data_IF_745656482147
#
_entry.id   IF_745656482147
#
_cell.length_a   1.000
_cell.length_b   1.000
_cell.length_c   1.000
_cell.angle_alpha   90.00
_cell.angle_beta   90.00
_cell.angle_gamma   90.00
#
_symmetry.space_group_name_H-M   'P 1'
#
loop_
_entity.id
_entity.type
_entity.pdbx_description
1 polymer ?
#
# COMPACT_ATOMS: atom_id res chain seq x y z
N UNK A 1 -45.75 -38.95 -2.63
CA UNK A 1 -45.41 -38.87 -1.43
C UNK A 1 -46.22 -37.84 -0.71
N UNK A 2 -46.68 -38.10 0.68
CA UNK A 2 -47.30 -37.59 1.76
C UNK A 2 -46.55 -36.49 2.28
N UNK A 3 -47.50 -35.15 1.80
CA UNK A 3 -47.53 -33.77 2.56
C UNK A 3 -47.63 -33.83 3.90
N UNK A 4 -47.86 -34.99 4.84
CA UNK A 4 -48.06 -34.64 6.24
C UNK A 4 -47.03 -34.70 7.05
N UNK A 5 -45.41 -34.91 6.71
CA UNK A 5 -44.53 -35.17 7.84
C UNK A 5 -43.96 -33.81 8.10
N UNK A 6 -43.50 -32.71 7.60
CA UNK A 6 -42.68 -31.53 7.05
C UNK A 6 -43.23 -30.58 8.27
N UNK A 7 -44.15 -30.66 8.76
CA UNK A 7 -44.60 -29.52 10.54
C UNK A 7 -43.90 -30.40 11.76
N UNK A 8 -43.77 -31.60 11.57
CA UNK A 8 -43.18 -32.29 12.45
C UNK A 8 -41.70 -31.84 12.83
N UNK A 9 -41.05 -32.01 11.75
CA UNK A 9 -39.76 -32.16 12.15
C UNK A 9 -39.29 -30.83 12.08
N UNK A 10 -39.67 -29.63 11.59
CA UNK A 10 -39.55 -28.24 11.97
C UNK A 10 -39.70 -28.14 13.28
N UNK A 11 -40.53 -28.48 13.75
CA UNK A 11 -41.43 -28.21 15.30
C UNK A 11 -39.96 -28.59 16.47
N UNK A 12 -39.19 -30.13 16.04
CA UNK A 12 -38.38 -30.67 16.51
C UNK A 12 -37.17 -30.01 16.86
N UNK A 13 -36.40 -29.60 15.10
CA UNK A 13 -35.62 -28.24 15.04
C UNK A 13 -35.50 -27.19 15.74
N UNK A 14 -36.71 -26.19 16.14
CA UNK A 14 -36.92 -25.32 16.90
C UNK A 14 -36.86 -25.85 18.48
N UNK A 15 -36.99 -26.98 19.01
CA UNK A 15 -36.73 -27.57 20.43
C UNK A 15 -35.08 -27.79 20.49
N UNK A 16 -34.96 -28.43 19.54
CA UNK A 16 -32.97 -28.35 19.87
C UNK A 16 -32.34 -27.25 19.44
N UNK A 17 -32.89 -26.16 19.04
CA UNK A 17 -32.48 -24.94 18.67
C UNK A 17 -33.10 -23.78 20.18
N UNK A 18 -33.72 -24.53 20.91
CA UNK A 18 -34.61 -23.43 22.20
C UNK A 18 -33.78 -23.88 23.51
N UNK A 19 -33.08 -24.97 23.53
CA UNK A 19 -33.16 -26.15 24.79
C UNK A 19 -31.23 -25.78 25.04
N UNK A 20 -30.38 -25.25 24.97
CA UNK A 20 -29.21 -25.02 25.86
C UNK A 20 -28.46 -23.89 26.07
N UNK A 21 -28.38 -23.31 27.38
CA UNK A 21 -28.15 -21.66 27.10
C UNK A 21 -26.69 -22.00 27.15
N UNK A 22 -25.84 -20.80 26.13
CA UNK A 22 -24.31 -20.45 26.52
C UNK A 22 -24.77 -18.82 25.85
N UNK A 23 -26.02 -18.07 25.84
CA UNK A 23 -25.59 -16.87 25.61
C UNK A 23 -26.06 -15.98 27.23
N UNK A 24 -25.07 -16.39 27.99
CA UNK A 24 -24.68 -15.70 29.11
C UNK A 24 -23.19 -15.61 29.20
N UNK A 25 -22.48 -16.48 28.08
CA UNK A 25 -21.08 -15.96 27.91
C UNK A 25 -20.96 -14.63 26.64
N UNK A 26 -21.36 -13.43 27.27
CA UNK A 26 -21.35 -12.13 26.69
C UNK A 26 -20.92 -12.02 25.38
N UNK A 27 -21.74 -12.07 23.68
CA UNK A 27 -21.87 -11.87 22.91
C UNK A 27 -21.24 -10.43 22.54
N UNK A 28 -21.51 -9.58 23.75
CA UNK A 28 -20.83 -8.08 23.32
C UNK A 28 -19.10 -8.08 24.33
N UNK A 29 -18.87 -9.43 25.02
CA UNK A 29 -17.20 -9.10 25.54
C UNK A 29 -16.34 -9.39 24.36
N UNK A 30 -16.58 -9.69 22.87
CA UNK A 30 -15.89 -10.39 21.77
C UNK A 30 -15.83 -9.14 20.74
N UNK A 31 -17.08 -7.92 21.28
CA UNK A 31 -17.12 -6.34 20.81
C UNK A 31 -16.58 -5.34 21.62
N UNK A 32 -16.21 -5.51 22.90
CA UNK A 32 -15.94 -4.91 24.09
C UNK A 32 -14.51 -4.53 24.09
N UNK A 33 -13.44 -5.27 23.32
CA UNK A 33 -11.83 -5.37 23.93
C UNK A 33 -11.16 -4.84 22.62
N UNK A 34 -11.60 -3.45 21.81
CA UNK A 34 -10.55 -2.87 20.99
C UNK A 34 -10.14 -1.67 22.48
N UNK A 35 -9.32 -2.42 22.89
CA UNK A 35 -8.37 -1.13 23.73
C UNK A 35 -7.82 -0.38 23.12
N UNK A 36 -8.13 1.44 23.11
CA UNK A 36 -7.76 2.19 22.74
C UNK A 36 -6.46 2.49 22.98
N UNK A 37 -4.85 2.03 22.25
CA UNK A 37 -3.88 2.44 22.31
C UNK A 37 -3.44 3.42 23.05
N UNK A 38 -2.43 3.42 23.82
CA UNK A 38 -1.90 4.36 24.44
C UNK A 38 -0.85 5.32 23.37
N UNK A 39 -1.41 6.08 22.40
CA UNK A 39 -1.02 6.60 20.83
C UNK A 39 0.74 6.95 21.34
N UNK A 40 0.59 7.71 22.63
CA UNK A 40 2.18 7.62 23.31
C UNK A 40 3.52 6.72 23.22
N UNK A 41 3.02 5.26 23.18
CA UNK A 41 3.24 4.40 23.68
C UNK A 41 3.67 3.11 21.96
N UNK A 42 4.62 2.96 21.82
CA UNK A 42 5.09 2.35 20.71
C UNK A 42 4.96 0.80 20.89
N UNK A 43 4.40 0.20 21.98
CA UNK A 43 4.42 -1.11 22.20
C UNK A 43 3.29 -1.44 22.46
N UNK A 44 2.21 -0.35 22.92
CA UNK A 44 0.73 -0.74 22.99
C UNK A 44 0.26 0.15 21.63
N UNK A 45 1.02 0.61 20.30
CA UNK A 45 0.51 0.95 19.10
C UNK A 45 0.72 0.12 18.21
N UNK A 46 2.25 -1.44 18.12
CA UNK A 46 2.40 -2.31 18.04
C UNK A 46 1.49 -3.53 17.59
N UNK A 47 0.82 -3.53 19.11
CA UNK A 47 -0.15 -4.59 19.46
C UNK A 47 -1.31 -4.65 19.23
N UNK A 48 -1.77 -2.98 18.77
CA UNK A 48 -3.39 -2.67 18.53
C UNK A 48 -2.97 -2.86 16.63
N UNK A 49 -1.95 -2.33 16.09
CA UNK A 49 -1.82 -3.04 14.96
C UNK A 49 -2.08 -3.66 14.14
N UNK A 50 -2.16 -5.03 14.88
CA UNK A 50 -3.50 -5.98 14.36
C UNK A 50 -4.80 -6.19 14.29
N UNK A 51 -4.89 -5.23 14.50
CA UNK A 51 -6.82 -4.96 14.67
C UNK A 51 -7.04 -3.95 13.48
N UNK A 52 -8.32 -4.21 12.92
CA UNK A 52 -8.88 -3.78 11.71
C UNK A 52 -9.38 -2.35 12.10
N UNK A 53 -9.75 -1.98 12.81
CA UNK A 53 -10.31 -1.24 13.71
C UNK A 53 -9.16 0.05 14.37
N UNK A 54 -7.95 -0.31 14.09
CA UNK A 54 -7.04 0.24 14.20
C UNK A 54 -6.74 1.53 13.19
N UNK A 55 -6.84 1.16 11.91
CA UNK A 55 -6.46 1.82 10.64
C UNK A 55 -7.50 2.19 10.36
N UNK A 56 -8.93 2.04 10.58
CA UNK A 56 -10.53 2.66 10.33
C UNK A 56 -10.57 3.65 10.93
N UNK A 57 -10.32 3.93 12.40
CA UNK A 57 -10.17 5.03 13.24
C UNK A 57 -9.43 6.18 13.25
N UNK A 58 -7.66 5.56 12.81
CA UNK A 58 -6.98 6.49 12.04
C UNK A 58 -7.31 7.56 11.39
N UNK A 59 -7.75 6.67 9.99
CA UNK A 59 -8.34 7.28 8.60
C UNK A 59 -9.37 8.33 8.99
N UNK A 60 -9.99 8.27 9.96
CA UNK A 60 -11.23 9.12 10.53
C UNK A 60 -10.94 10.03 11.67
N UNK A 61 -9.63 10.17 11.95
CA UNK A 61 -8.97 11.07 12.90
C UNK A 61 -7.63 11.42 12.45
N UNK A 62 -6.82 12.17 11.59
CA UNK A 62 -5.70 12.78 11.27
C UNK A 62 -4.67 13.54 12.57
N UNK A 63 -5.22 13.74 13.72
CA UNK A 63 -4.64 14.12 14.89
C UNK A 63 -4.21 12.95 14.98
N UNK A 64 -4.98 11.88 15.64
CA UNK A 64 -4.57 10.88 16.53
C UNK A 64 -3.60 9.72 14.91
N UNK A 65 -3.39 9.66 13.80
CA UNK A 65 -2.78 9.55 12.82
C UNK A 65 -1.31 10.17 12.62
N UNK A 66 -1.26 11.73 12.92
CA UNK A 66 -0.33 12.50 13.44
C UNK A 66 0.18 12.13 14.73
N UNK A 67 -0.11 11.80 15.47
CA UNK A 67 0.43 11.47 16.90
C UNK A 67 1.23 10.07 16.69
N UNK A 68 0.41 9.19 16.10
CA UNK A 68 1.06 7.78 15.74
C UNK A 68 2.21 8.02 14.99
N UNK A 69 2.53 8.56 13.92
CA UNK A 69 3.88 8.80 12.87
C UNK A 69 4.46 9.56 14.06
N UNK A 70 4.63 10.44 15.08
CA UNK A 70 5.58 10.69 15.37
C UNK A 70 5.95 10.19 16.92
N UNK A 71 5.34 8.97 17.34
CA UNK A 71 5.72 8.31 18.48
C UNK A 71 6.39 7.41 17.76
N UNK A 72 6.07 6.81 16.46
CA UNK A 72 6.73 5.76 15.68
C UNK A 72 8.05 6.21 15.43
N UNK A 73 8.44 7.39 15.02
CA UNK A 73 9.64 8.44 14.49
C UNK A 73 10.03 8.38 15.73
N UNK A 74 9.74 8.53 16.91
CA UNK A 74 10.96 8.84 18.10
C UNK A 74 11.10 7.47 18.13
N UNK A 75 10.88 6.35 17.79
CA UNK A 75 11.05 4.86 18.02
C UNK A 75 12.73 4.38 16.92
N UNK A 76 12.50 5.40 16.05
CA UNK A 76 13.46 5.49 14.46
C UNK A 76 14.63 5.84 15.11
N UNK A 77 14.41 7.01 15.78
CA UNK A 77 15.21 8.63 16.42
C UNK A 77 16.12 7.92 17.68
N UNK A 78 15.65 6.96 18.00
CA UNK A 78 16.01 6.00 19.54
C UNK A 78 17.39 5.62 19.23
N UNK A 79 18.70 6.27 19.28
CA UNK A 79 19.99 5.05 19.50
C UNK A 79 19.82 4.54 20.15
N UNK A 80 18.94 4.07 21.14
CA UNK A 80 19.04 2.53 22.30
C UNK A 80 17.84 1.69 21.76
N UNK A 81 17.10 2.32 21.13
CA UNK A 81 16.00 1.28 20.34
C UNK A 81 16.33 0.25 19.39
N UNK A 82 16.68 -1.08 19.74
CA UNK A 82 17.30 -2.29 18.73
C UNK A 82 16.64 -2.24 17.38
N UNK A 83 17.23 -2.59 16.43
CA UNK A 83 17.33 -2.87 15.17
C UNK A 83 15.99 -3.46 15.07
N UNK A 84 15.80 -4.51 15.33
CA UNK A 84 14.23 -5.13 15.38
C UNK A 84 13.40 -4.23 15.53
N UNK A 85 13.32 -3.69 16.80
CA UNK A 85 12.18 -2.30 17.21
C UNK A 85 12.28 -1.32 16.28
N UNK A 86 13.07 -1.29 14.96
CA UNK A 86 13.13 0.23 14.55
C UNK A 86 12.64 -0.25 13.34
N UNK A 87 12.72 -1.01 12.79
CA UNK A 87 11.97 -2.17 11.35
C UNK A 87 10.77 -2.07 11.58
N UNK A 88 10.04 -2.89 13.04
CA UNK A 88 8.81 -2.97 13.62
C UNK A 88 7.76 -1.60 13.66
N UNK A 89 8.89 -0.53 13.63
CA UNK A 89 8.19 0.92 13.60
C UNK A 89 8.10 1.55 12.61
N UNK A 90 9.23 0.97 11.72
CA UNK A 90 8.96 1.74 10.38
C UNK A 90 7.81 1.18 9.17
N UNK A 91 7.57 -0.01 9.58
CA UNK A 91 6.97 -1.43 8.76
C UNK A 91 5.51 -0.61 9.17
N UNK A 92 5.45 -0.44 11.05
CA UNK A 92 4.41 -0.02 10.87
C UNK A 92 3.86 1.47 10.50
N UNK A 93 4.69 2.79 10.17
CA UNK A 93 4.48 3.76 9.39
C UNK A 93 3.89 3.55 8.22
N UNK A 94 4.93 2.87 7.67
CA UNK A 94 4.51 2.28 6.73
C UNK A 94 2.89 1.85 5.96
N UNK A 95 1.99 1.15 7.21
CA UNK A 95 1.12 0.24 7.33
C UNK A 95 0.05 1.68 7.51
N UNK A 96 0.55 2.10 8.79
CA UNK A 96 -0.29 3.75 9.25
C UNK A 96 -0.13 4.62 7.48
N UNK A 97 0.18 4.93 6.61
CA UNK A 97 0.88 5.80 5.46
C UNK A 97 -0.68 4.49 4.43
N UNK A 98 -0.59 3.78 4.57
CA UNK A 98 -1.04 2.64 3.51
C UNK A 98 -2.44 2.11 3.65
N UNK A 99 -2.57 2.04 4.99
CA UNK A 99 -4.04 1.65 5.38
C UNK A 99 -5.00 2.60 5.03
N UNK A 100 -4.52 3.65 6.18
CA UNK A 100 -5.29 5.07 6.20
C UNK A 100 -5.84 5.71 4.66
N UNK A 101 -5.11 5.37 3.72
CA UNK A 101 -5.13 5.99 2.39
C UNK A 101 -5.80 4.95 1.52
N UNK A 102 -6.24 3.72 1.73
CA UNK A 102 -6.97 3.01 0.81
C UNK A 102 -5.66 2.58 -0.61
N UNK A 103 -4.99 2.32 -0.09
CA UNK A 103 -4.51 1.57 -0.88
C UNK A 103 -4.14 -0.06 -1.37
N UNK A 104 -4.92 -0.71 -0.99
CA UNK A 104 -4.96 -1.59 -0.49
C UNK A 104 -5.64 -2.69 -1.75
N UNK A 105 -6.62 -1.53 -2.52
CA UNK A 105 -7.00 -2.25 -4.07
C UNK A 105 -6.18 -2.04 -4.81
N UNK A 106 -5.57 -1.30 -4.92
CA UNK A 106 -4.12 -0.67 -5.99
C UNK A 106 -2.94 -1.93 -5.60
N UNK A 107 -2.51 -2.33 -4.68
CA UNK A 107 -1.43 -3.11 -4.04
C UNK A 107 -2.35 -4.38 -4.62
N UNK A 108 -3.58 -4.79 -4.67
CA UNK A 108 -4.23 -5.84 -4.77
C UNK A 108 -3.86 -6.04 -6.43
N UNK A 109 -4.47 -5.11 -7.12
CA UNK A 109 -4.05 -5.35 -8.10
C UNK A 109 -2.89 -5.17 -9.06
N UNK A 110 -1.73 -4.47 -8.51
CA UNK A 110 -0.26 -4.85 -8.82
C UNK A 110 -0.09 -6.44 -8.46
N UNK A 111 -0.18 -7.05 -7.22
CA UNK A 111 0.01 -8.32 -7.13
C UNK A 111 -0.95 -9.27 -8.48
N UNK A 112 -1.78 -8.83 -8.77
CA UNK A 112 -2.60 -9.36 -9.81
C UNK A 112 -1.78 -9.56 -11.02
N UNK A 113 -1.55 -8.42 -11.60
CA UNK A 113 -0.53 -7.68 -12.54
C UNK A 113 0.99 -8.50 -13.02
N UNK A 114 1.23 -8.84 -11.38
CA UNK A 114 2.60 -9.21 -11.50
C UNK A 114 2.56 -10.81 -11.48
N UNK A 115 1.41 -11.52 -10.80
CA UNK A 115 0.77 -13.12 -11.06
C UNK A 115 0.77 -12.98 -12.75
N UNK A 116 0.10 -12.17 -13.77
CA UNK A 116 -0.43 -12.76 -14.44
C UNK A 116 0.86 -12.83 -15.85
N UNK A 117 1.80 -11.52 -15.01
CA UNK A 117 3.01 -11.74 -15.86
C UNK A 117 4.08 -12.74 -15.80
N UNK A 118 4.27 -12.93 -14.65
CA UNK A 118 4.97 -14.61 -14.10
C UNK A 118 4.23 -15.39 -14.87
N UNK A 119 3.13 -15.97 -15.38
CA UNK A 119 2.43 -17.09 -15.77
C UNK A 119 2.60 -16.65 -17.16
N UNK A 120 3.10 -15.83 -17.74
CA UNK A 120 3.38 -16.05 -19.37
C UNK A 120 2.14 -14.98 -19.98
N UNK A 121 1.15 -14.51 -19.25
CA UNK A 121 0.06 -13.92 -20.04
C UNK A 121 0.69 -12.72 -20.45
N UNK A 122 0.65 -12.22 -22.10
CA UNK A 122 0.92 -10.93 -22.71
C UNK A 122 0.19 -9.64 -21.90
N UNK A 123 0.62 -9.05 -20.48
CA UNK A 123 -0.12 -8.01 -19.89
C UNK A 123 0.67 -6.87 -20.32
N UNK A 124 1.45 -6.55 -21.23
CA UNK A 124 2.15 -5.77 -21.79
C UNK A 124 1.78 -5.10 -23.65
N UNK A 125 1.69 -6.69 -23.65
CA UNK A 125 1.14 -6.05 -24.86
C UNK A 125 0.27 -4.79 -25.77
N UNK A 126 0.17 -4.23 -26.92
CA UNK A 126 -0.06 -2.91 -26.50
C UNK A 126 0.48 -1.65 -25.93
N UNK A 127 1.67 -1.25 -25.00
CA UNK A 127 2.22 -0.68 -24.27
C UNK A 127 2.78 0.76 -24.84
N UNK A 128 1.81 1.34 -25.71
CA UNK A 128 2.58 2.98 -26.18
C UNK A 128 2.70 3.73 -25.19
N UNK A 129 3.65 4.35 -24.97
CA UNK A 129 3.73 5.56 -24.36
C UNK A 129 3.83 5.75 -22.63
N UNK A 130 4.75 5.88 -22.08
CA UNK A 130 5.31 6.00 -20.92
C UNK A 130 5.36 5.20 -19.76
N UNK A 131 5.84 5.15 -18.53
CA UNK A 131 5.55 4.92 -17.44
C UNK A 131 4.13 4.96 -16.84
N UNK A 132 3.58 6.30 -16.96
CA UNK A 132 2.46 6.15 -16.34
C UNK A 132 1.31 5.28 -17.08
N UNK A 133 1.18 4.20 -18.05
CA UNK A 133 0.17 3.63 -18.49
C UNK A 133 0.77 2.44 -17.68
N UNK A 134 1.59 1.72 -17.57
CA UNK A 134 2.28 1.04 -16.21
C UNK A 134 0.51 1.49 -14.90
N UNK A 135 1.42 2.23 -14.38
CA UNK A 135 0.44 3.24 -13.08
C UNK A 135 -1.15 2.89 -13.47
N UNK A 136 -1.42 3.28 -14.74
CA UNK A 136 -3.37 3.10 -15.14
C UNK A 136 -3.31 1.51 -14.97
N UNK A 137 -2.58 0.64 -15.51
CA UNK A 137 -2.78 -1.24 -15.27
C UNK A 137 -3.31 -1.38 -13.56
N UNK A 138 -2.69 -0.39 -13.09
CA UNK A 138 -2.59 -1.25 -11.69
C UNK A 138 -3.85 -0.19 -11.21
N UNK A 139 -4.01 1.18 -11.47
CA UNK A 139 -5.14 1.60 -10.92
C UNK A 139 -6.49 1.67 -10.93
N UNK A 140 -6.32 1.13 -12.51
CA UNK A 140 -7.49 0.68 -13.15
C UNK A 140 -8.16 2.20 -14.19
N UNK A 141 -9.21 1.30 -14.63
CA UNK A 141 -9.88 2.16 -15.13
C UNK A 141 -11.02 3.42 -14.07
N UNK A 142 -11.09 4.84 -14.72
CA UNK A 142 -12.15 5.25 -13.75
C UNK A 142 -13.52 4.93 -13.62
N UNK A 143 -14.27 4.23 -12.92
CA UNK A 143 -15.75 3.46 -12.64
C UNK A 143 -16.47 5.24 -13.39
N UNK A 144 -17.45 4.47 -14.46
CA UNK A 144 -18.10 5.52 -15.33
C UNK A 144 -19.33 6.26 -14.35
N UNK A 145 -19.24 5.53 -13.16
CA UNK A 145 -20.39 6.15 -12.02
C UNK A 145 -19.74 7.21 -11.18
N UNK A 146 -18.52 7.75 -11.21
CA UNK A 146 -17.88 8.54 -9.95
C UNK A 146 -16.99 9.40 -11.03
N UNK A 147 -17.27 10.70 -10.24
CA UNK A 147 -17.10 11.88 -11.18
C UNK A 147 -15.51 12.21 -11.20
N UNK A 148 -15.21 12.94 -12.46
CA UNK A 148 -13.79 13.08 -12.60
C UNK A 148 -12.99 13.34 -11.21
N UNK A 149 -13.52 14.61 -10.87
CA UNK A 149 -13.15 15.42 -9.27
C UNK A 149 -13.27 14.25 -8.27
N UNK A 150 -13.97 13.36 -7.86
CA UNK A 150 -13.59 12.61 -6.71
C UNK A 150 -12.87 11.58 -7.11
N UNK A 151 -13.21 10.88 -8.62
CA UNK A 151 -11.64 9.91 -8.42
C UNK A 151 -10.41 10.52 -8.41
N UNK A 152 -10.10 11.44 -9.30
CA UNK A 152 -8.62 12.51 -8.96
C UNK A 152 -8.73 12.27 -7.69
N UNK A 153 -9.71 13.14 -6.55
CA UNK A 153 -9.02 12.91 -5.16
C UNK A 153 -8.77 11.78 -4.91
N UNK A 154 -10.09 10.62 -5.09
CA UNK A 154 -9.05 9.46 -4.44
C UNK A 154 -7.85 8.83 -4.83
N UNK A 155 -7.44 9.11 -6.28
CA UNK A 155 -5.95 8.78 -6.62
C UNK A 155 -5.26 9.58 -6.02
N UNK A 156 -5.53 10.85 -5.93
CA UNK A 156 -4.41 11.82 -5.10
C UNK A 156 -4.19 11.29 -3.87
N UNK A 157 -4.78 11.02 -3.14
CA UNK A 157 -4.85 10.25 -1.83
C UNK A 157 -3.93 9.36 -1.84
N UNK A 158 -4.12 8.23 -2.33
CA UNK A 158 -3.55 6.94 -3.07
C UNK A 158 -2.13 7.08 -2.89
N UNK A 159 -1.58 7.91 -4.00
CA UNK A 159 -0.42 8.63 -4.53
C UNK A 159 0.42 9.25 -3.46
N UNK A 160 -0.36 10.35 -2.65
CA UNK A 160 0.30 10.64 -1.66
C UNK A 160 0.75 9.28 -0.34
N UNK A 161 -0.11 8.27 -0.05
CA UNK A 161 -0.06 7.51 0.63
C UNK A 161 1.66 6.77 0.38
N UNK A 162 1.32 6.28 -1.14
CA UNK A 162 2.78 5.69 -1.21
C UNK A 162 4.02 6.69 -1.21
N UNK A 163 3.81 7.60 -1.53
CA UNK A 163 4.86 8.72 -1.52
C UNK A 163 5.79 8.66 0.17
N UNK A 164 4.70 9.10 0.90
CA UNK A 164 4.81 8.62 2.70
C UNK A 164 5.11 7.07 2.93
N UNK A 165 5.04 6.44 2.29
CA UNK A 165 5.38 5.00 2.95
C UNK A 165 6.93 4.97 2.33
N UNK A 166 7.67 5.74 1.49
CA UNK A 166 8.50 5.45 1.27
C UNK A 166 9.51 5.83 2.05
N UNK A 167 10.01 6.39 2.88
CA UNK A 167 11.00 7.28 3.94
C UNK A 167 11.04 5.96 4.82
N UNK A 168 9.85 5.65 5.61
CA UNK A 168 9.57 4.25 6.25
C UNK A 168 10.42 3.20 5.68
N UNK A 169 9.54 2.62 4.90
CA UNK A 169 10.62 1.50 4.08
C UNK A 169 11.79 1.67 3.73
N UNK A 170 12.57 2.83 3.18
CA UNK A 170 13.91 2.87 2.93
C UNK A 170 14.61 2.79 4.12
N UNK A 171 14.18 3.22 5.35
CA UNK A 171 14.68 2.98 7.10
C UNK A 171 15.00 1.66 7.38
N UNK A 172 13.99 0.90 6.57
CA UNK A 172 13.47 -0.75 7.15
C UNK A 172 14.47 -1.37 6.27
N UNK A 173 15.13 -0.99 5.11
CA UNK A 173 15.66 -2.30 3.85
C UNK A 173 17.39 -1.45 4.80
N UNK A 174 17.62 -0.68 5.03
CA UNK A 174 18.99 -0.08 4.82
C UNK A 174 19.25 -0.45 6.58
N UNK A 175 18.27 -0.86 7.84
CA UNK A 175 17.96 -1.79 8.50
C UNK A 175 18.65 -3.03 8.24
N UNK A 176 17.89 -3.55 7.48
CA UNK A 176 17.96 -4.83 6.85
C UNK A 176 18.91 -5.46 6.08
N UNK A 177 19.80 -4.40 5.01
CA UNK A 177 20.88 -4.55 4.83
C UNK A 177 22.04 -4.74 5.96
N UNK A 178 22.13 -4.00 7.01
CA UNK A 178 22.94 -4.07 8.16
C UNK A 178 23.04 -5.73 8.58
N UNK A 179 21.78 -5.90 9.11
CA UNK A 179 21.04 -6.82 10.15
C UNK A 179 21.28 -8.70 9.22
N UNK A 180 20.47 -8.35 8.11
CA UNK A 180 20.49 -9.60 7.17
C UNK A 180 18.87 -10.32 7.70
N UNK A 181 18.26 -9.83 8.64
CA UNK A 181 17.13 -10.71 8.79
C UNK A 181 15.92 -9.38 9.10
N UNK A 182 14.09 -10.16 9.49
CA UNK A 182 13.16 -9.01 9.13
C UNK A 182 12.54 -9.19 10.65
N UNK A 183 11.80 -8.54 11.57
CA UNK A 183 11.50 -9.49 12.20
C UNK A 183 10.60 -10.26 12.36
N UNK A 184 10.02 -10.82 13.52
CA UNK A 184 9.44 -12.12 13.79
C UNK A 184 7.89 -11.53 13.02
N UNK A 185 7.24 -12.47 12.19
CA UNK A 185 5.80 -12.46 11.65
C UNK A 185 5.74 -11.47 10.72
N UNK A 186 6.33 -10.81 9.99
CA UNK A 186 6.52 -10.07 8.70
C UNK A 186 6.49 -11.01 7.18
N UNK A 187 5.64 -10.18 6.70
CA UNK A 187 5.52 -10.87 5.34
C UNK A 187 6.64 -10.28 4.19
N UNK A 188 7.62 -10.86 4.21
CA UNK A 188 8.85 -9.91 3.37
C UNK A 188 8.28 -9.78 1.58
N UNK A 189 7.64 -10.71 0.97
CA UNK A 189 6.91 -10.39 -0.16
C UNK A 189 5.72 -9.37 -0.23
N UNK A 190 4.93 -9.32 0.99
CA UNK A 190 3.98 -7.98 0.71
C UNK A 190 4.82 -6.46 1.16
N UNK A 191 5.79 -6.66 2.25
CA UNK A 191 6.67 -5.60 1.75
C UNK A 191 7.80 -5.03 1.03
N UNK A 192 7.83 -6.34 0.08
CA UNK A 192 8.25 -6.28 -1.25
C UNK A 192 7.84 -5.15 -1.91
N UNK A 193 6.33 -6.05 -2.08
CA UNK A 193 5.24 -4.99 -2.68
C UNK A 193 5.01 -3.67 -2.31
N UNK A 194 5.15 -3.43 -1.55
CA UNK A 194 4.90 -1.89 -0.46
C UNK A 194 6.41 -1.09 -1.28
N UNK A 195 7.33 -1.82 -0.83
CA UNK A 195 8.61 -0.79 -1.18
C UNK A 195 8.47 -0.64 -3.10
N UNK A 196 8.20 -1.70 -3.52
CA UNK A 196 7.90 -1.23 -5.13
C UNK A 196 6.83 -0.63 -5.67
N UNK A 197 5.95 -0.47 -5.03
CA UNK A 197 4.87 1.06 -5.14
C UNK A 197 5.53 1.84 -4.54
N UNK A 198 6.16 2.44 -3.75
CA UNK A 198 6.73 3.61 -2.92
C UNK A 198 7.51 3.95 -4.25
N UNK A 199 8.73 3.02 -4.54
CA UNK A 199 9.83 3.64 -5.20
C UNK A 199 9.25 4.33 -6.48
N UNK A 200 8.20 3.10 -7.14
CA UNK A 200 7.43 3.73 -8.31
C UNK A 200 7.16 4.80 -8.60
N UNK A 201 6.10 5.37 -7.43
CA UNK A 201 5.32 6.16 -7.34
C UNK A 201 6.73 7.13 -7.26
N UNK A 202 7.39 7.66 -5.72
CA UNK A 202 8.63 8.65 -5.82
C UNK A 202 9.15 8.85 -7.10
N UNK A 203 9.69 7.95 -7.87
CA UNK A 203 9.91 7.77 -9.14
C UNK A 203 9.11 8.52 -10.19
N UNK A 204 8.34 8.11 -10.55
CA UNK A 204 7.40 8.99 -11.72
C UNK A 204 7.10 10.37 -10.94
N UNK A 205 6.54 10.43 -9.47
CA UNK A 205 6.53 11.96 -9.52
C UNK A 205 7.83 12.69 -9.56
N UNK A 206 8.98 12.44 -9.36
CA UNK A 206 9.86 13.19 -9.45
C UNK A 206 10.47 13.57 -10.84
N UNK A 207 10.11 13.15 -11.60
CA UNK A 207 10.59 13.34 -13.05
C UNK A 207 9.21 14.20 -14.13
N UNK A 208 8.02 14.15 -13.92
CA UNK A 208 6.75 15.37 -13.69
C UNK A 208 7.66 16.95 -13.96
N UNK A 209 7.15 17.36 -15.07
CA UNK A 209 7.92 18.80 -14.67
C UNK A 209 6.75 19.66 -14.30
N UNK A 210 7.02 19.81 -13.23
CA UNK A 210 6.17 20.63 -12.15
C UNK A 210 7.04 20.89 -11.05
N UNK A 211 6.77 22.30 -10.92
CA UNK A 211 7.83 22.86 -9.56
C UNK A 211 7.38 22.66 -8.34
N UNK A 212 6.16 21.76 -7.54
CA UNK A 212 5.98 21.48 -6.08
C UNK A 212 5.91 19.94 -6.75
N UNK A 213 6.49 19.02 -5.53
CA UNK A 213 5.32 17.99 -5.44
C UNK A 213 3.95 17.95 -5.56
N UNK A 214 3.58 18.51 -4.79
CA UNK A 214 1.95 18.43 -4.93
C UNK A 214 1.62 18.85 -6.67
N UNK A 215 2.06 19.86 -7.34
CA UNK A 215 1.77 19.62 -8.27
C UNK A 215 1.82 18.52 -9.43
N UNK A 216 2.90 17.83 -9.30
CA UNK A 216 3.56 16.68 -9.69
C UNK A 216 2.84 15.57 -9.54
N UNK A 217 1.92 15.44 -8.79
CA UNK A 217 1.25 14.36 -7.77
C UNK A 217 -0.55 14.88 -8.23
N UNK A 218 -0.85 16.06 -8.59
CA UNK A 218 -2.28 16.39 -9.23
C UNK A 218 -1.96 15.92 -10.76
N UNK A 219 -0.68 16.05 -11.17
CA UNK A 219 -0.79 15.55 -12.82
C UNK A 219 -1.11 14.43 -13.13
N UNK A 220 -0.24 13.74 -12.03
CA UNK A 220 -0.13 12.18 -12.22
C UNK A 220 -1.74 11.71 -11.81
N UNK A 221 -2.67 12.05 -10.90
CA UNK A 221 -3.86 11.93 -10.34
C UNK A 221 -4.64 12.59 -11.85
N UNK A 222 -4.08 13.68 -12.33
CA UNK A 222 -5.33 14.18 -13.40
C UNK A 222 -5.07 12.91 -15.05
N UNK A 223 -3.96 12.52 -15.09
CA UNK A 223 -3.31 11.39 -15.98
C UNK A 223 -4.50 10.03 -15.68
N UNK A 224 -4.43 9.38 -13.93
CA UNK A 224 -5.21 8.24 -13.88
C UNK A 224 -6.63 8.56 -13.85
N UNK A 225 -7.35 9.69 -13.57
CA UNK A 225 -8.32 9.82 -13.45
C UNK A 225 -9.52 10.12 -14.92
N UNK A 226 -8.44 10.80 -16.05
CA UNK A 226 -9.42 10.46 -17.16
C UNK A 226 -9.52 9.38 -17.92
N UNK A 227 -10.68 9.62 -18.32
CA UNK A 227 -11.09 8.49 -19.38
C UNK A 227 -10.43 8.05 -20.15
N UNK A 228 -10.29 7.02 -21.36
CA UNK A 228 -9.75 6.48 -22.48
C UNK A 228 -11.03 7.38 -23.67
N UNK A 229 -10.61 7.55 -24.37
CA UNK A 229 -11.21 8.22 -25.41
C UNK A 229 -11.66 6.32 -25.96
N UNK A 230 -12.75 6.73 -27.14
CA UNK A 230 -13.45 5.11 -27.73
C UNK A 230 -12.32 4.48 -28.70
N UNK A 231 -11.29 5.05 -29.21
CA UNK A 231 -9.90 4.25 -29.70
C UNK A 231 -8.46 4.11 -28.66
N UNK A 232 -9.15 4.11 -27.22
CA UNK A 232 -8.10 3.73 -26.58
C UNK A 232 -7.11 4.66 -26.52
N UNK A 233 -6.83 6.10 -26.39
CA UNK A 233 -6.14 7.22 -26.51
C UNK A 233 -6.73 8.04 -25.19
N UNK A 234 -5.53 8.28 -24.49
CA UNK A 234 -5.97 9.49 -23.19
C UNK A 234 -5.65 10.76 -23.79
N UNK A 235 -7.00 11.86 -23.66
CA UNK A 235 -6.73 13.02 -24.02
C UNK A 235 -5.93 13.61 -22.86
N UNK A 236 -4.82 13.44 -22.23
CA UNK A 236 -4.26 13.71 -21.05
C UNK A 236 -2.92 13.51 -21.41
N UNK A 237 -1.76 14.66 -21.71
CA UNK A 237 -0.39 14.24 -21.24
C UNK A 237 0.66 14.72 -20.54
N UNK A 238 1.35 13.68 -19.88
CA UNK A 238 2.52 14.20 -19.32
C UNK A 238 3.53 14.69 -19.48
N UNK A 239 3.64 16.13 -18.97
CA UNK A 239 5.15 16.29 -19.72
C UNK A 239 5.97 16.26 -18.64
N UNK A 240 7.22 15.40 -18.87
CA UNK A 240 8.39 15.29 -18.22
C UNK A 240 9.74 16.31 -17.93
N UNK A 241 10.75 16.46 -17.53
CA UNK A 241 11.68 17.55 -17.21
C UNK A 241 12.63 17.40 -18.08
N UNK A 242 12.49 18.28 -18.70
CA UNK A 242 13.80 17.90 -20.01
C UNK A 242 15.30 18.48 -19.35
N UNK A 243 15.73 18.87 -17.97
CA UNK A 243 17.23 19.02 -17.94
C UNK A 243 17.93 17.96 -17.68
N UNK A 244 17.39 17.00 -17.39
CA UNK A 244 17.49 15.80 -17.05
C UNK A 244 17.92 14.61 -17.79
N UNK A 245 17.38 14.68 -19.01
CA UNK A 245 17.53 13.70 -20.18
C UNK A 245 15.53 13.30 -20.18
N UNK A 246 14.54 13.85 -19.83
CA UNK A 246 13.45 13.35 -20.19
C UNK A 246 13.82 12.17 -18.83
N UNK A 247 12.75 11.27 -18.43
CA UNK A 247 12.53 10.24 -17.56
C UNK A 247 14.14 9.07 -18.25
N UNK A 248 14.91 8.79 -17.45
CA UNK A 248 16.09 8.29 -18.03
C UNK A 248 16.07 6.62 -18.33
N UNK A 249 16.87 6.38 -19.40
CA UNK A 249 16.93 4.74 -19.92
C UNK A 249 16.83 4.32 -18.47
N UNK A 250 15.64 3.59 -18.03
CA UNK A 250 16.27 2.79 -17.15
C UNK A 250 16.88 1.04 -17.58
N UNK A 251 17.70 1.09 -17.05
CA UNK A 251 18.28 -0.30 -17.47
C UNK A 251 17.82 -1.74 -16.70
N UNK A 252 16.70 -1.31 -15.95
CA UNK A 252 15.93 -2.31 -15.03
C UNK A 252 15.41 -1.52 -14.03
N UNK A 253 14.28 -2.63 -13.52
CA UNK A 253 13.01 -1.57 -12.33
C UNK A 253 14.14 -1.73 -11.42
N UNK A 254 14.87 -2.17 -10.86
CA UNK A 254 15.36 -1.54 -9.74
C UNK A 254 15.91 0.08 -9.89
N UNK A 255 16.28 0.70 -11.37
CA UNK A 255 16.81 1.98 -11.44
C UNK A 255 15.21 2.64 -10.88
N UNK A 256 14.17 2.18 -11.03
CA UNK A 256 12.89 3.28 -10.28
C UNK A 256 12.79 2.66 -8.79
N UNK A 257 13.80 2.30 -8.52
CA UNK A 257 13.62 2.31 -6.80
C UNK A 257 14.53 2.98 -6.47
N UNK A 258 15.53 3.74 -6.87
CA UNK A 258 16.66 4.39 -6.35
C UNK A 258 16.06 5.82 -6.06
N UNK A 259 16.40 6.57 -4.78
CA UNK A 259 15.69 8.12 -5.16
C UNK A 259 16.58 9.21 -6.06
N UNK A 260 15.39 9.41 -6.38
CA UNK A 260 15.85 10.26 -8.15
C UNK A 260 16.58 11.67 -7.61
N UNK A 261 16.09 12.25 -6.39
CA UNK A 261 17.00 13.03 -5.83
C UNK A 261 18.35 13.33 -5.33
N UNK A 262 19.23 11.97 -4.91
CA UNK A 262 20.06 11.64 -4.63
C UNK A 262 20.97 10.37 -5.87
N UNK A 263 20.42 10.48 -6.94
CA UNK A 263 21.00 9.40 -7.58
C UNK A 263 22.69 8.93 -7.92
N UNK A 264 23.27 10.10 -6.56
CA UNK A 264 24.59 9.07 -6.54
C UNK A 264 25.17 8.13 -5.55
N UNK A 265 23.87 7.79 -4.99
CA UNK A 265 24.36 7.05 -3.69
C UNK A 265 22.98 5.50 -3.90
N UNK A 266 23.09 4.89 -4.87
CA UNK A 266 22.37 3.93 -5.43
C UNK A 266 22.18 2.83 -4.28
N UNK A 267 23.49 2.59 -3.78
CA UNK A 267 23.64 1.54 -2.80
C UNK A 267 23.44 1.75 -1.23
N UNK A 268 22.64 3.13 -1.11
CA UNK A 268 21.69 3.34 0.30
C UNK A 268 20.49 3.44 0.09
N UNK A 269 19.63 3.50 -1.16
CA UNK A 269 18.56 2.75 -1.28
C UNK A 269 17.90 1.50 -0.83
N UNK A 270 17.21 1.86 1.05
CA UNK A 270 16.65 0.87 1.42
C UNK A 270 15.56 0.32 0.95
N UNK A 271 14.61 0.74 0.00
CA UNK A 271 14.00 0.20 -0.99
C UNK A 271 13.86 -1.04 -2.25
N UNK A 272 15.35 -1.26 -2.43
CA UNK A 272 16.17 -2.05 -2.99
C UNK A 272 16.66 -3.41 -2.09
N UNK A 273 16.69 -2.95 -1.27
CA UNK A 273 17.05 -4.11 -0.20
C UNK A 273 15.73 -4.70 0.36
N UNK A 274 14.62 -4.29 0.46
CA UNK A 274 13.46 -4.24 0.70
C UNK A 274 12.66 -5.39 0.08
N UNK A 275 12.73 -4.81 -1.19
CA UNK A 275 12.51 -5.78 -2.96
C UNK A 275 13.25 -7.11 -2.93
N UNK A 276 14.51 -6.97 -2.89
CA UNK A 276 15.37 -8.17 -3.24
C UNK A 276 15.50 -9.02 -1.65
N UNK A 277 15.09 -8.56 -0.64
CA UNK A 277 14.98 -9.39 0.48
C UNK A 277 13.97 -10.14 0.56
N UNK A 278 12.04 -9.93 -0.24
CA UNK A 278 11.52 -9.98 -0.04
C UNK A 278 11.26 -11.26 -1.17
N UNK A 279 12.35 -11.85 -2.19
CA UNK A 279 12.50 -12.61 -2.96
C UNK A 279 12.20 -12.05 -4.42
N UNK A 280 11.82 -10.82 -4.80
CA UNK A 280 11.04 -10.36 -6.21
C UNK A 280 12.86 -9.93 -6.99
N UNK A 281 13.53 -10.39 -7.63
CA UNK A 281 13.94 -10.54 -8.81
C UNK A 281 13.19 -9.84 -10.26
N UNK A 282 13.24 -8.53 -9.92
CA UNK A 282 12.49 -7.65 -10.38
C UNK A 282 13.93 -7.69 -12.43
N UNK A 283 14.88 -8.19 -12.07
CA UNK A 283 15.64 -7.96 -13.49
C UNK A 283 14.75 -9.56 -14.28
N UNK A 284 15.15 -10.52 -13.44
CA UNK A 284 13.92 -12.11 -14.33
C UNK A 284 12.59 -11.03 -14.65
N UNK A 285 11.93 -10.55 -14.39
CA UNK A 285 10.50 -10.07 -14.81
C UNK A 285 10.62 -8.86 -16.18
N UNK A 286 11.45 -8.96 -16.59
CA UNK A 286 11.96 -8.03 -17.98
C UNK A 286 12.67 -8.45 -18.52
#
# INVERSE_FOLDING_TARGET
MNKRMLPGLVLVLLIVLSGCNPFTTNLYSGIDNFKNPDLTNADDLLDAADEPQFYENLKNDPAAKAQVLETLQSVLDDPDASDEKKQEAALMMTDVHLKTTNTEDTMSNLNSLVGDAVSGEDVFEGSGDGPETFFRAIFGEPPAAISFADYKAAVTIQLNGFLAAAEPLQHYGETLEVTGTSPPGTNDGDNATKALMAGMTRTLVYYIDASTEAARVDILASYLATPKNPDGSIPYTITYREGEGGIPDFNGPSDMLVDPADPTNPDKDGLVEVVAFGGLDLDSLF
#
